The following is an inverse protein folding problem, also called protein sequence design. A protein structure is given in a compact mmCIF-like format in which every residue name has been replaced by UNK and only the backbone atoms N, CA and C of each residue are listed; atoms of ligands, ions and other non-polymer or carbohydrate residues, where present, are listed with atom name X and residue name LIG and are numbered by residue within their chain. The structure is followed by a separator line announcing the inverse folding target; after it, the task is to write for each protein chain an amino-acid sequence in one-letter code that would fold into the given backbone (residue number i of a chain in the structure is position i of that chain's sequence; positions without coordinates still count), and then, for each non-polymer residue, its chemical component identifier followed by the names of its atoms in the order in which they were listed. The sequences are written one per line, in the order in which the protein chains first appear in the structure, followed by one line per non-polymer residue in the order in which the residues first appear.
data_IF_847091292375
#
_entry.id   IF_847091292375
#
_cell.length_a   1.000
_cell.length_b   1.000
_cell.length_c   1.000
_cell.angle_alpha   90.00
_cell.angle_beta   90.00
_cell.angle_gamma   90.00
#
_symmetry.space_group_name_H-M   'P 1'
#
loop_
_entity.id
_entity.type
_entity.pdbx_description
1 polymer ?
#
# COMPACT_ATOMS: atom_id res chain seq x y z
N UNK A 1 -68.53 -12.30 15.39
CA UNK A 1 -67.83 -12.75 13.77
C UNK A 1 -67.88 -12.10 12.97
N UNK A 2 -66.39 -12.47 13.09
CA UNK A 2 -65.36 -11.40 12.03
C UNK A 2 -65.15 -12.21 11.12
N UNK A 3 -64.92 -11.26 9.98
CA UNK A 3 -64.49 -11.41 8.56
C UNK A 3 -63.40 -11.12 8.33
N UNK A 4 -62.31 -11.02 8.06
CA UNK A 4 -61.05 -10.69 7.37
C UNK A 4 -60.61 -11.15 6.28
N UNK A 5 -60.25 -10.76 4.87
CA UNK A 5 -60.39 -10.91 3.96
C UNK A 5 -58.74 -10.99 3.55
N UNK A 6 -57.88 -12.29 3.99
CA UNK A 6 -56.22 -12.51 3.05
C UNK A 6 -56.39 -11.53 1.65
N UNK A 7 -55.22 -10.73 1.86
CA UNK A 7 -54.56 -10.13 0.51
C UNK A 7 -53.05 -10.96 0.66
N UNK A 8 -53.27 -11.82 -0.67
CA UNK A 8 -51.97 -12.23 -0.97
C UNK A 8 -51.26 -11.21 -1.99
N UNK A 9 -50.10 -11.23 -1.72
CA UNK A 9 -48.85 -10.82 -2.41
C UNK A 9 -48.12 -11.65 -3.60
N UNK A 10 -47.34 -11.49 -4.72
CA UNK A 10 -46.70 -12.25 -5.13
C UNK A 10 -45.48 -11.89 -4.74
N UNK A 11 -44.74 -13.02 -4.93
CA UNK A 11 -42.77 -12.95 -4.57
C UNK A 11 -42.85 -12.46 -6.07
N UNK A 12 -41.89 -11.60 -6.47
CA UNK A 12 -41.04 -11.34 -7.51
C UNK A 12 -39.85 -11.40 -7.94
N UNK A 13 -39.44 -12.81 -8.01
CA UNK A 13 -37.74 -13.35 -8.64
C UNK A 13 -37.27 -12.03 -9.02
N UNK A 14 -36.49 -11.54 -9.19
CA UNK A 14 -35.79 -10.89 -10.23
C UNK A 14 -34.55 -11.15 -10.48
N UNK A 15 -34.50 -12.59 -11.48
CA UNK A 15 -33.34 -12.73 -12.40
C UNK A 15 -32.13 -11.72 -12.25
N UNK A 16 -30.97 -11.91 -11.75
CA UNK A 16 -29.64 -11.04 -12.68
C UNK A 16 -29.15 -11.64 -13.42
N UNK A 17 -28.67 -10.86 -14.54
CA UNK A 17 -27.87 -11.06 -16.09
C UNK A 17 -26.47 -11.15 -15.64
N UNK A 18 -26.29 -12.70 -16.21
CA UNK A 18 -24.84 -13.46 -15.58
C UNK A 18 -24.02 -12.95 -16.74
N UNK A 19 -23.45 -11.70 -16.61
CA UNK A 19 -22.14 -11.35 -17.20
C UNK A 19 -21.01 -12.36 -16.75
N UNK A 20 -20.63 -12.80 -18.50
CA UNK A 20 -19.35 -13.12 -18.52
C UNK A 20 -18.44 -12.73 -17.71
N UNK A 21 -17.73 -13.33 -16.91
CA UNK A 21 -16.30 -13.28 -16.07
C UNK A 21 -14.66 -12.20 -16.90
N UNK A 22 -14.50 -11.70 -17.78
CA UNK A 22 -13.94 -11.46 -18.89
C UNK A 22 -13.77 -10.49 -18.94
N UNK A 23 -14.83 -9.60 -19.29
CA UNK A 23 -14.76 -8.25 -19.54
C UNK A 23 -15.27 -6.97 -18.24
N UNK A 24 -15.96 -7.58 -17.22
CA UNK A 24 -16.83 -7.12 -16.20
C UNK A 24 -15.49 -6.65 -15.17
N UNK A 25 -14.23 -6.95 -14.95
CA UNK A 25 -13.26 -7.00 -14.29
C UNK A 25 -12.77 -5.22 -14.65
N UNK A 26 -12.53 -5.06 -16.03
CA UNK A 26 -12.07 -4.02 -16.84
C UNK A 26 -12.82 -2.61 -16.58
N UNK A 27 -14.60 -2.98 -17.03
CA UNK A 27 -15.46 -1.98 -17.06
C UNK A 27 -15.38 -1.40 -15.26
N UNK A 28 -15.42 -2.74 -14.33
CA UNK A 28 -15.69 -2.12 -13.23
C UNK A 28 -14.20 -1.28 -12.36
N UNK A 29 -12.78 -1.94 -12.93
CA UNK A 29 -11.80 -0.97 -12.66
C UNK A 29 -11.91 0.05 -12.93
N UNK A 30 -12.38 0.80 -14.38
CA UNK A 30 -12.22 1.65 -15.16
C UNK A 30 -13.45 2.33 -14.44
N UNK A 31 -14.61 2.22 -13.75
CA UNK A 31 -15.68 3.35 -13.18
C UNK A 31 -14.90 3.08 -11.64
N UNK A 32 -14.25 2.79 -11.27
CA UNK A 32 -13.77 2.45 -9.50
C UNK A 32 -13.06 3.64 -10.20
N UNK A 33 -11.91 3.98 -10.96
CA UNK A 33 -10.90 4.94 -10.91
C UNK A 33 -11.66 5.97 -11.45
N UNK A 34 -12.36 5.93 -12.35
CA UNK A 34 -13.29 7.15 -13.01
C UNK A 34 -13.74 7.69 -11.47
N UNK A 35 -14.72 7.14 -10.39
CA UNK A 35 -14.82 7.80 -9.69
C UNK A 35 -13.82 8.27 -8.47
N UNK A 36 -13.48 7.06 -8.33
CA UNK A 36 -11.64 7.70 -7.05
C UNK A 36 -10.84 8.68 -7.53
N UNK A 37 -11.20 9.33 -8.99
CA UNK A 37 -10.17 10.05 -9.43
C UNK A 37 -9.42 11.07 -8.18
N UNK A 38 -10.50 11.69 -8.10
CA UNK A 38 -10.32 12.97 -6.87
C UNK A 38 -9.17 12.30 -5.76
N UNK A 39 -10.12 11.13 -5.08
CA UNK A 39 -9.53 11.14 -4.05
C UNK A 39 -7.71 9.79 -4.33
N UNK A 40 -7.77 9.48 -5.22
CA UNK A 40 -6.10 8.63 -6.23
C UNK A 40 -5.44 10.02 -6.33
N UNK A 41 -6.05 11.07 -6.66
CA UNK A 41 -5.45 12.41 -7.36
C UNK A 41 -4.96 13.12 -5.34
N UNK A 42 -5.49 13.31 -4.34
CA UNK A 42 -5.42 13.72 -3.78
C UNK A 42 -4.52 12.72 -2.57
N UNK A 43 -4.08 11.58 -2.55
CA UNK A 43 -3.59 10.69 -2.07
C UNK A 43 -2.42 10.37 -2.88
N UNK A 44 -1.81 10.50 -4.25
CA UNK A 44 -0.79 10.83 -4.80
C UNK A 44 -0.25 11.79 -4.14
N UNK A 45 -0.96 12.99 -3.81
CA UNK A 45 -0.70 14.73 -3.37
C UNK A 45 0.12 14.34 -2.00
N UNK A 46 -0.17 13.35 -1.53
CA UNK A 46 0.50 13.11 -0.14
C UNK A 46 1.97 12.38 -0.47
N UNK A 47 2.75 13.13 0.18
CA UNK A 47 4.23 12.40 0.17
C UNK A 47 4.23 11.09 0.74
N UNK A 48 3.24 10.53 1.88
CA UNK A 48 3.35 9.30 2.50
C UNK A 48 2.26 8.23 1.85
N UNK A 49 1.62 8.84 0.87
CA UNK A 49 0.51 7.34 0.13
C UNK A 49 1.74 6.55 -0.93
N UNK A 50 2.17 5.00 -0.22
CA UNK A 50 2.67 4.10 -1.02
C UNK A 50 1.98 3.93 -2.16
N UNK A 51 2.58 3.79 -3.18
CA UNK A 51 1.68 3.11 -4.73
C UNK A 51 1.51 1.94 -4.52
N UNK A 52 0.90 1.12 -3.10
CA UNK A 52 -0.26 0.04 -3.11
C UNK A 52 -1.31 0.04 -4.00
N UNK A 53 -1.43 -1.04 -4.59
CA UNK A 53 -2.56 -1.63 -5.30
C UNK A 53 -4.21 -1.45 -4.41
N UNK A 54 -4.64 -0.18 -4.82
CA UNK A 54 -5.76 -0.33 -4.66
C UNK A 54 -7.09 -1.21 -4.25
N UNK A 55 -7.07 -1.84 -5.28
CA UNK A 55 -7.43 -3.43 -5.46
C UNK A 55 -7.39 -4.58 -4.41
N UNK A 56 -6.32 -3.66 -3.63
CA UNK A 56 -6.17 -4.73 -2.48
C UNK A 56 -6.47 -4.06 -1.44
N UNK A 57 -6.83 -2.75 -1.07
CA UNK A 57 -8.02 -2.27 -0.26
C UNK A 57 -9.33 -3.15 -1.37
N UNK A 58 -9.79 -3.83 -0.40
CA UNK A 58 -10.91 -3.39 -0.65
C UNK A 58 -11.52 -2.55 0.15
N UNK A 59 -11.18 -1.29 0.14
CA UNK A 59 -12.68 -0.50 0.88
C UNK A 59 -13.67 -0.57 0.38
N UNK A 60 -14.98 -1.12 0.80
CA UNK A 60 -16.39 -0.50 0.40
C UNK A 60 -16.28 0.84 0.33
N UNK A 61 -15.92 0.92 -0.56
CA UNK A 61 -16.36 2.26 -1.29
C UNK A 61 -18.26 2.84 -0.97
N UNK A 62 -18.17 3.10 0.21
CA UNK A 62 -19.79 3.17 0.38
C UNK A 62 -20.26 4.42 -0.86
N UNK A 63 -20.55 4.62 -1.89
CA UNK A 63 -20.97 5.82 -2.31
C UNK A 63 -22.45 6.13 -1.27
N UNK A 64 -21.97 7.70 -1.08
CA UNK A 64 -22.89 8.48 -0.28
C UNK A 64 -23.83 9.60 -1.31
N UNK A 65 -24.71 8.98 -1.60
CA UNK A 65 -25.82 10.12 -2.32
C UNK A 65 -26.38 10.73 -1.36
N UNK A 66 -25.69 12.34 -1.93
CA UNK A 66 -26.33 13.31 -1.03
C UNK A 66 -27.68 14.08 -1.51
N UNK A 67 -28.75 13.43 -1.10
CA UNK A 67 -29.75 14.28 -1.55
C UNK A 67 -30.06 15.78 -1.36
N UNK A 68 -29.07 16.82 -2.24
CA UNK A 68 -29.73 18.52 -1.84
C UNK A 68 -31.21 18.52 -2.05
N UNK A 69 -31.89 18.69 -1.39
CA UNK A 69 -33.51 19.39 -1.69
C UNK A 69 -33.03 21.01 -2.08
N UNK A 70 -32.78 21.10 -3.09
CA UNK A 70 -32.97 22.96 -3.03
C UNK A 70 -34.37 23.74 -3.28
N UNK A 71 -34.46 24.02 -1.77
CA UNK A 71 -35.59 24.81 -2.42
C UNK A 71 -35.07 25.98 -2.99
N UNK A 72 -35.86 26.54 -4.16
CA UNK A 72 -35.90 28.24 -4.77
C UNK A 72 -36.52 29.22 -4.18
N UNK A 73 -35.98 29.96 -4.04
CA UNK A 73 -36.48 31.01 -3.24
C UNK A 73 -35.81 32.38 -4.34
N UNK A 74 -37.74 32.62 -5.48
CA UNK A 74 -36.90 33.48 -6.26
C UNK A 74 -36.91 34.72 -5.98
N UNK A 75 -36.00 35.41 -5.49
CA UNK A 75 -35.99 37.00 -5.29
C UNK A 75 -35.33 37.42 -6.51
N UNK A 76 -36.19 38.62 -6.55
CA UNK A 76 -35.71 39.80 -7.44
C UNK A 76 -34.62 40.31 -7.58
N UNK A 77 -33.50 40.68 -8.85
CA UNK A 77 -32.60 41.25 -8.20
C UNK A 77 -32.29 42.92 -7.96
N UNK A 78 -32.01 43.44 -6.97
CA UNK A 78 -31.43 44.81 -6.71
C UNK A 78 -30.04 44.79 -6.54
N UNK A 79 -29.63 45.53 -8.06
CA UNK A 79 -28.54 46.01 -8.33
C UNK A 79 -28.08 46.48 -7.19
N UNK A 80 -26.38 46.15 -6.75
CA UNK A 80 -25.76 47.11 -6.28
C UNK A 80 -24.08 46.22 -6.61
N UNK A 81 -23.36 47.11 -7.25
CA UNK A 81 -22.08 46.80 -7.12
C UNK A 81 -20.65 47.05 -6.05
N UNK A 82 -19.78 45.96 -6.48
CA UNK A 82 -18.53 46.04 -5.76
C UNK A 82 -18.43 44.79 -4.18
N UNK A 83 -17.72 43.66 -4.12
CA UNK A 83 -16.85 43.44 -3.14
C UNK A 83 -16.39 42.27 -3.98
N UNK A 84 -14.88 41.92 -4.53
CA UNK A 84 -14.11 40.39 -4.86
C UNK A 84 -12.71 40.57 -3.89
N UNK A 85 -13.32 39.67 -2.60
CA UNK A 85 -12.59 39.40 -1.73
C UNK A 85 -12.39 37.75 -1.93
N UNK A 86 -11.08 37.47 -2.59
CA UNK A 86 -10.84 35.91 -2.61
C UNK A 86 -9.06 35.85 -1.82
N UNK A 87 -9.59 34.94 -0.36
CA UNK A 87 -9.06 34.86 0.54
C UNK A 87 -8.64 33.32 -0.20
N UNK A 88 -6.94 32.78 -0.91
CA UNK A 88 -6.30 31.65 -0.87
C UNK A 88 -5.69 31.39 0.40
N UNK A 89 -6.26 30.37 0.66
CA UNK A 89 -5.95 29.36 2.46
C UNK A 89 -4.94 28.82 1.19
N UNK A 90 -3.16 28.85 2.04
CA UNK A 90 -2.02 28.60 1.74
C UNK A 90 -1.61 27.40 2.85
N UNK A 91 -1.36 25.95 2.50
CA UNK A 91 -0.92 25.40 3.50
C UNK A 91 0.94 24.47 3.44
N UNK A 92 1.54 25.48 4.22
CA UNK A 92 2.82 24.84 4.65
C UNK A 92 3.06 23.69 5.59
N UNK A 93 3.68 22.47 4.90
CA UNK A 93 3.54 21.46 5.58
C UNK A 93 4.90 21.36 5.60
N UNK A 94 5.91 21.37 6.62
CA UNK A 94 7.37 20.76 6.94
C UNK A 94 7.46 19.13 6.80
N UNK A 95 8.24 18.50 5.57
CA UNK A 95 8.29 17.24 5.34
C UNK A 95 8.74 16.72 6.54
N UNK A 96 8.93 15.11 7.32
CA UNK A 96 9.71 14.30 7.54
C UNK A 96 8.78 13.04 7.58
N UNK A 97 9.46 11.83 6.52
CA UNK A 97 8.70 11.10 6.00
C UNK A 97 8.82 9.85 6.63
N UNK A 98 7.77 9.75 7.82
CA UNK A 98 7.37 8.74 8.53
C UNK A 98 6.15 7.62 7.44
N UNK A 99 6.66 6.71 7.59
CA UNK A 99 5.73 5.69 7.14
C UNK A 99 4.31 5.08 7.78
N UNK A 100 3.23 5.78 7.31
CA UNK A 100 2.57 5.88 9.10
C UNK A 100 0.84 4.97 7.54
N UNK A 101 1.04 3.75 8.12
CA UNK A 101 0.00 2.66 8.63
C UNK A 101 -1.18 4.22 9.23
N UNK A 102 -2.57 4.21 8.33
CA UNK A 102 -3.83 4.87 8.64
C UNK A 102 -4.43 3.82 9.35
N UNK A 103 -3.90 4.40 10.84
CA UNK A 103 -4.82 4.27 11.96
C UNK A 103 -6.34 4.44 11.59
N UNK A 104 -7.30 3.20 12.77
CA UNK A 104 -8.42 3.63 12.34
C UNK A 104 -8.63 5.38 13.07
N UNK A 105 -8.51 6.13 12.35
CA UNK A 105 -8.73 7.81 12.49
C UNK A 105 -10.23 8.05 12.48
N UNK A 106 -11.03 8.90 13.48
CA UNK A 106 -12.29 9.64 13.13
C UNK A 106 -11.81 10.48 12.74
N UNK A 107 -12.46 10.45 11.10
CA UNK A 107 -12.61 11.92 10.40
C UNK A 107 -13.93 12.39 10.62
N UNK A 108 -13.70 13.96 11.24
CA UNK A 108 -14.91 14.30 11.53
C UNK A 108 -15.53 14.98 10.82
N UNK A 109 -16.44 14.93 10.03
CA UNK A 109 -16.87 15.82 9.28
C UNK A 109 -18.09 16.92 9.33
N UNK A 110 -17.92 18.04 9.61
CA UNK A 110 -19.21 19.00 10.36
C UNK A 110 -19.77 20.04 9.22
N UNK A 111 -21.01 19.32 8.79
CA UNK A 111 -21.47 20.23 7.82
C UNK A 111 -22.51 21.25 9.19
N UNK A 112 -22.51 22.24 8.52
CA UNK A 112 -23.49 23.24 9.28
C UNK A 112 -24.67 23.39 8.24
N UNK A 113 -25.76 23.01 8.82
CA UNK A 113 -27.12 23.54 8.05
C UNK A 113 -27.57 24.21 8.37
N UNK A 114 -27.74 25.57 7.66
CA UNK A 114 -28.98 26.84 8.29
C UNK A 114 -30.21 26.35 7.83
N UNK A 115 -31.43 26.42 8.16
CA UNK A 115 -32.15 26.21 7.85
C UNK A 115 -33.03 27.63 8.09
N UNK A 116 -33.62 28.60 7.89
CA UNK A 116 -34.27 29.26 7.97
C UNK A 116 -36.24 29.13 7.82
N UNK A 117 -37.23 29.00 9.28
CA UNK A 117 -38.11 28.79 9.40
C UNK A 117 -38.81 30.09 8.62
N UNK A 118 -39.86 30.01 7.69
CA UNK A 118 -40.57 31.19 7.64
C UNK A 118 -41.81 30.73 8.30
N UNK A 119 -42.07 31.24 9.87
CA UNK A 119 -43.43 31.02 10.43
C UNK A 119 -43.72 32.87 10.61
N UNK A 120 -44.31 33.14 10.53
CA UNK A 120 -45.55 34.34 10.45
C UNK A 120 -46.34 34.10 11.28
N UNK A 121 -46.05 34.65 12.83
CA UNK A 121 -47.55 34.86 13.50
C UNK A 121 -48.32 36.59 13.55
N UNK A 122 -49.45 36.10 13.05
CA UNK A 122 -49.69 37.66 13.41
C UNK A 122 -50.35 37.58 14.60
N UNK A 123 -50.20 38.49 14.95
CA UNK A 123 -51.02 38.68 16.70
C UNK A 123 -52.03 40.35 15.88
N UNK A 124 -53.17 40.48 16.43
CA UNK A 124 -54.06 41.33 15.85
C UNK A 124 -54.24 42.30 17.32
N UNK A 125 -53.60 43.16 17.57
CA UNK A 125 -54.31 43.97 18.29
C UNK A 125 -54.34 45.72 17.72
N UNK A 126 -55.42 46.24 18.56
CA UNK A 126 -56.24 47.52 17.42
C UNK A 126 -55.53 48.78 18.70
N UNK A 127 -54.64 49.15 18.34
CA UNK A 127 -54.22 50.68 18.70
C UNK A 127 -52.39 50.68 17.95
N UNK A 128 -52.80 51.70 16.78
CA UNK A 128 -51.83 52.13 15.66
C UNK A 128 -50.11 52.44 16.08
N UNK A 129 -49.46 51.75 16.13
CA UNK A 129 -48.29 50.76 16.28
C UNK A 129 -47.57 49.52 15.89
N UNK A 130 -47.56 49.30 14.47
CA UNK A 130 -46.82 47.89 13.85
C UNK A 130 -45.28 47.48 14.55
N UNK A 131 -45.01 47.24 15.23
CA UNK A 131 -44.14 46.31 15.90
C UNK A 131 -43.97 45.03 15.13
N UNK A 132 -42.88 44.90 14.26
CA UNK A 132 -42.54 43.60 13.75
C UNK A 132 -41.18 43.31 14.86
N UNK A 133 -41.77 41.62 15.57
CA UNK A 133 -40.56 41.20 16.24
C UNK A 133 -40.15 40.20 15.71
N UNK A 134 -38.91 39.72 15.15
CA UNK A 134 -39.20 38.73 14.41
C UNK A 134 -37.96 37.81 15.08
N UNK A 135 -38.45 36.74 15.95
CA UNK A 135 -37.82 35.39 16.63
C UNK A 135 -37.10 34.44 15.67
N UNK A 136 -35.91 34.24 15.97
CA UNK A 136 -35.24 33.49 15.16
C UNK A 136 -34.77 32.34 16.04
N UNK A 137 -34.87 30.91 15.91
CA UNK A 137 -34.52 29.68 16.52
C UNK A 137 -33.65 29.25 15.60
N UNK A 138 -31.96 28.85 16.07
CA UNK A 138 -31.17 28.09 15.45
C UNK A 138 -31.18 26.80 15.85
N UNK A 139 -31.55 25.74 14.95
CA UNK A 139 -31.20 24.47 15.15
C UNK A 139 -30.10 23.88 14.90
N UNK A 140 -29.45 23.46 15.89
CA UNK A 140 -28.03 22.82 15.08
C UNK A 140 -27.89 21.18 15.08
N UNK A 141 -28.24 20.72 13.92
CA UNK A 141 -28.11 19.20 13.73
C UNK A 141 -26.43 18.76 13.80
N UNK A 142 -25.73 17.84 14.45
CA UNK A 142 -24.51 17.41 14.15
C UNK A 142 -24.72 15.98 13.78
N UNK A 143 -24.43 15.44 12.62
CA UNK A 143 -24.30 13.74 12.59
C UNK A 143 -22.80 13.33 12.46
N UNK A 144 -22.12 12.99 12.91
CA UNK A 144 -21.12 11.68 12.97
C UNK A 144 -21.29 10.62 12.57
N UNK A 145 -20.85 10.60 11.44
CA UNK A 145 -20.59 9.58 10.52
C UNK A 145 -19.09 8.48 10.81
N UNK A 146 -19.45 7.36 11.86
CA UNK A 146 -17.91 6.54 11.94
C UNK A 146 -17.91 5.90 10.71
N UNK A 147 -16.74 5.90 9.88
CA UNK A 147 -16.39 5.06 8.65
C UNK A 147 -15.31 4.22 9.65
N UNK A 148 -15.47 2.91 9.68
CA UNK A 148 -14.19 1.95 10.25
C UNK A 148 -13.40 1.84 9.11
N UNK A 149 -12.03 1.69 8.52
CA UNK A 149 -11.15 0.73 7.69
C UNK A 149 -11.08 -0.29 7.88
N UNK A 150 -11.55 -1.42 7.48
CA UNK A 150 -11.00 -2.83 7.73
C UNK A 150 -9.52 -2.66 7.24
N UNK A 151 -8.68 -3.17 7.81
CA UNK A 151 -6.82 -3.30 7.60
C UNK A 151 -7.03 -4.40 6.46
N UNK A 152 -6.73 -4.56 5.25
CA UNK A 152 -7.07 -5.66 4.25
C UNK A 152 -5.63 -6.24 4.22
N UNK A 153 -6.34 -7.76 4.45
CA UNK A 153 -5.09 -8.73 5.01
C UNK A 153 -4.27 -8.90 3.82
N UNK A 154 -2.56 -9.12 3.96
CA UNK A 154 -1.93 -9.09 3.11
C UNK A 154 -1.09 -10.24 2.86
N UNK A 155 -1.73 -10.97 1.68
CA UNK A 155 -1.06 -12.42 1.86
C UNK A 155 -0.19 -12.90 1.28
N UNK A 156 0.78 -13.40 1.85
CA UNK A 156 2.29 -13.76 2.28
C UNK A 156 2.80 -15.11 1.78
N UNK A 157 2.43 -14.56 0.37
CA UNK A 157 3.29 -15.58 -0.87
C UNK A 157 4.57 -15.91 -1.95
N UNK A 158 5.38 -15.02 -0.87
CA UNK A 158 6.70 -15.19 -1.29
C UNK A 158 6.90 -14.07 -2.09
N UNK A 159 8.04 -13.52 -2.51
CA UNK A 159 8.67 -12.59 -3.57
C UNK A 159 8.59 -13.13 -4.97
N UNK A 160 8.59 -11.87 -5.96
CA UNK A 160 8.88 -12.49 -7.20
C UNK A 160 10.43 -12.46 -7.27
N UNK A 161 11.08 -13.63 -8.20
CA UNK A 161 12.34 -13.57 -8.27
C UNK A 161 12.97 -13.45 -9.77
N UNK A 162 13.51 -13.33 -10.07
CA UNK A 162 14.63 -13.48 -11.37
C UNK A 162 15.87 -14.01 -10.96
N UNK A 163 16.00 -14.79 -11.85
CA UNK A 163 17.32 -15.23 -11.77
C UNK A 163 18.14 -14.98 -13.65
N UNK A 164 19.46 -14.61 -13.39
CA UNK A 164 20.79 -14.14 -14.41
C UNK A 164 21.58 -15.24 -14.01
N UNK A 165 22.73 -15.41 -14.90
CA UNK A 165 23.77 -15.77 -15.40
C UNK A 165 24.41 -14.54 -15.02
N UNK A 166 25.95 -14.71 -14.98
CA UNK A 166 27.07 -13.50 -15.03
C UNK A 166 28.60 -14.11 -15.10
N UNK A 167 29.37 -13.48 -15.16
CA UNK A 167 30.88 -13.75 -15.03
C UNK A 167 31.70 -13.37 -14.03
N UNK A 168 31.31 -12.78 -12.68
CA UNK A 168 32.04 -12.42 -12.45
C UNK A 168 32.74 -13.57 -11.07
N UNK A 169 33.78 -13.34 -10.85
CA UNK A 169 34.88 -14.10 -9.91
C UNK A 169 34.96 -13.54 -8.98
N UNK A 170 34.34 -14.34 -7.60
CA UNK A 170 34.25 -13.69 -6.40
C UNK A 170 35.35 -14.00 -5.71
N UNK A 171 36.54 -14.70 -6.59
CA UNK A 171 37.72 -15.24 -5.84
C UNK A 171 38.66 -13.95 -5.99
N UNK A 172 38.44 -12.94 -7.30
CA UNK A 172 39.47 -11.99 -7.22
C UNK A 172 38.70 -10.80 -6.25
N UNK A 173 40.03 -10.14 -5.64
CA UNK A 173 39.85 -9.11 -4.68
C UNK A 173 38.83 -8.01 -5.11
N UNK A 174 39.13 -7.38 -6.48
CA UNK A 174 38.10 -6.72 -7.57
C UNK A 174 37.35 -7.35 -8.55
N UNK A 175 36.37 -8.13 -8.52
CA UNK A 175 36.16 -8.73 -9.38
C UNK A 175 35.22 -7.66 -10.28
N UNK A 176 34.42 -6.47 -10.20
CA UNK A 176 34.21 -5.59 -10.74
C UNK A 176 32.60 -5.68 -10.50
N UNK A 177 31.84 -6.30 -9.64
CA UNK A 177 30.51 -6.99 -9.77
C UNK A 177 29.81 -5.67 -9.49
N UNK A 178 28.56 -5.37 -9.86
CA UNK A 178 28.01 -4.22 -9.24
C UNK A 178 26.40 -5.13 -9.64
N UNK A 179 25.55 -4.49 -8.67
CA UNK A 179 24.12 -4.52 -8.65
C UNK A 179 23.37 -4.33 -10.20
N UNK A 180 23.92 -2.99 -10.57
CA UNK A 180 23.19 -2.14 -11.85
C UNK A 180 23.80 -3.13 -12.96
N UNK A 181 24.69 -4.31 -12.99
CA UNK A 181 25.10 -5.25 -14.39
C UNK A 181 23.48 -6.02 -14.40
N UNK A 182 22.89 -6.41 -13.25
CA UNK A 182 21.64 -6.86 -13.55
C UNK A 182 20.22 -6.07 -13.93
N UNK A 183 20.35 -4.99 -14.37
CA UNK A 183 19.37 -3.84 -14.86
C UNK A 183 19.31 -4.46 -16.47
N UNK A 184 20.08 -4.74 -17.20
CA UNK A 184 20.31 -4.77 -18.21
C UNK A 184 20.30 -6.53 -18.97
N UNK A 185 20.55 -7.11 -17.97
CA UNK A 185 20.99 -8.62 -17.87
C UNK A 185 20.21 -9.03 -18.51
N UNK A 186 19.75 -10.52 -19.51
CA UNK A 186 18.79 -11.20 -19.89
C UNK A 186 18.55 -11.83 -18.24
N UNK A 187 16.78 -12.30 -18.28
CA UNK A 187 16.68 -13.04 -17.02
C UNK A 187 16.76 -14.64 -17.71
N UNK A 188 17.08 -15.73 -17.25
CA UNK A 188 17.39 -16.82 -17.06
C UNK A 188 15.59 -17.66 -17.25
N UNK A 189 15.11 -17.25 -15.99
CA UNK A 189 14.01 -17.42 -15.75
C UNK A 189 13.34 -16.65 -14.57
N UNK A 190 11.84 -17.00 -14.15
CA UNK A 190 11.58 -16.31 -12.64
C UNK A 190 10.83 -16.53 -12.23
N UNK A 191 10.48 -17.03 -10.93
CA UNK A 191 9.25 -17.48 -9.89
C UNK A 191 8.85 -16.55 -9.23
N UNK A 192 8.45 -17.51 -8.07
CA UNK A 192 8.20 -16.93 -6.56
C UNK A 192 9.09 -17.59 -5.54
N UNK A 193 9.81 -17.04 -4.65
CA UNK A 193 10.09 -17.32 -3.49
C UNK A 193 9.87 -17.13 -1.78
N UNK A 194 9.25 -18.05 -1.24
CA UNK A 194 9.12 -17.73 0.19
C UNK A 194 10.29 -17.56 1.34
N UNK A 195 11.26 -18.39 1.30
CA UNK A 195 12.64 -18.23 1.87
C UNK A 195 13.61 -17.89 1.02
N UNK A 196 13.89 -17.11 1.55
CA UNK A 196 15.28 -16.20 1.26
C UNK A 196 16.77 -16.86 1.88
N UNK A 197 16.69 -17.88 2.96
CA UNK A 197 18.08 -18.59 3.36
C UNK A 197 17.43 -19.91 2.40
N UNK A 198 18.68 -19.95 1.90
CA UNK A 198 18.97 -20.84 0.98
C UNK A 198 20.34 -21.68 0.73
N UNK A 199 20.82 -22.43 0.44
CA UNK A 199 22.13 -22.75 0.08
C UNK A 199 22.28 -23.93 -0.95
N UNK A 200 23.30 -24.19 -1.48
CA UNK A 200 23.77 -25.62 -2.36
C UNK A 200 23.75 -26.53 -1.23
N UNK A 201 23.11 -27.99 -1.89
CA UNK A 201 23.73 -29.24 -0.94
C UNK A 201 25.25 -29.32 -0.20
N UNK A 202 24.68 -29.39 1.18
CA UNK A 202 26.28 -29.60 1.97
C UNK A 202 27.35 -28.50 1.92
N UNK A 203 26.81 -26.77 1.80
CA UNK A 203 27.92 -26.09 2.18
C UNK A 203 28.25 -25.89 3.36
N UNK A 204 29.69 -25.10 3.27
CA UNK A 204 29.92 -24.81 2.25
C UNK A 204 31.00 -25.73 1.85
N UNK A 205 30.57 -27.10 1.48
CA UNK A 205 31.25 -27.78 0.54
C UNK A 205 30.14 -29.06 -0.56
N UNK A 206 30.82 -29.83 -1.33
CA UNK A 206 29.67 -30.18 -2.14
C UNK A 206 29.69 -29.76 -3.07
N UNK A 207 28.81 -29.87 -4.07
CA UNK A 207 28.23 -29.62 -5.65
C UNK A 207 27.64 -27.81 -5.66
N UNK A 208 28.24 -27.53 -6.63
CA UNK A 208 27.82 -25.93 -7.03
C UNK A 208 26.21 -25.69 -7.63
N UNK A 209 25.03 -26.87 -7.25
CA UNK A 209 24.07 -27.04 -7.79
C UNK A 209 22.67 -26.82 -6.84
N UNK A 210 21.49 -25.29 -7.19
CA UNK A 210 20.76 -25.09 -6.51
C UNK A 210 19.31 -25.75 -7.36
N UNK A 211 18.33 -25.89 -6.18
CA UNK A 211 17.02 -26.13 -6.90
C UNK A 211 15.98 -25.45 -6.47
N UNK A 212 15.68 -24.35 -7.07
CA UNK A 212 14.04 -22.99 -6.32
C UNK A 212 13.27 -23.35 -7.45
N UNK A 213 12.15 -23.60 -6.82
CA UNK A 213 10.97 -23.33 -7.08
C UNK A 213 10.53 -24.21 -8.77
N UNK A 214 11.66 -25.47 -8.37
CA UNK A 214 11.43 -26.56 -9.15
C UNK A 214 12.74 -26.40 -10.30
N UNK A 215 13.37 -25.41 -10.57
CA UNK A 215 14.35 -25.27 -11.38
C UNK A 215 15.71 -25.29 -10.45
N UNK A 216 16.39 -26.46 -11.55
CA UNK A 216 17.92 -26.78 -11.04
C UNK A 216 19.05 -26.08 -12.32
N UNK A 217 19.54 -25.97 -11.22
CA UNK A 217 20.77 -24.73 -12.02
C UNK A 217 22.14 -24.97 -11.56
N UNK A 218 23.14 -24.15 -12.28
CA UNK A 218 24.54 -24.46 -11.68
C UNK A 218 24.71 -22.69 -11.09
N UNK A 219 24.75 -22.93 -9.95
CA UNK A 219 24.59 -21.83 -8.49
C UNK A 219 26.08 -21.31 -8.94
N UNK A 220 27.39 -21.90 -9.82
CA UNK A 220 28.70 -20.87 -9.83
C UNK A 220 29.58 -19.49 -10.20
N UNK A 221 27.79 -19.21 -11.21
CA UNK A 221 27.92 -18.01 -11.86
C UNK A 221 26.32 -17.40 -11.55
N UNK A 222 26.03 -17.30 -10.61
CA UNK A 222 24.47 -17.30 -10.72
C UNK A 222 24.10 -16.10 -10.13
N UNK A 223 23.20 -14.93 -10.37
CA UNK A 223 22.18 -14.10 -9.52
C UNK A 223 20.69 -14.11 -9.25
N UNK A 224 20.27 -13.96 -8.45
CA UNK A 224 18.91 -13.71 -8.06
C UNK A 224 18.38 -12.17 -7.70
N UNK A 225 17.24 -12.24 -8.29
CA UNK A 225 16.70 -10.91 -7.72
C UNK A 225 15.56 -10.96 -6.90
N UNK A 226 15.54 -10.81 -6.11
CA UNK A 226 13.81 -10.66 -5.49
C UNK A 226 13.17 -9.88 -4.67
N UNK A 227 11.90 -9.41 -5.57
CA UNK A 227 11.62 -8.16 -5.23
C UNK A 227 9.89 -8.38 -4.86
N UNK A 228 9.51 -7.36 -3.74
CA UNK A 228 7.99 -7.13 -3.69
C UNK A 228 8.32 -6.47 -1.87
N UNK A 229 7.02 -6.69 -1.15
CA UNK A 229 7.15 -6.46 -0.24
C UNK A 229 7.49 -7.42 1.90
N UNK A 230 8.17 -6.87 2.38
CA UNK A 230 8.33 -7.50 3.31
C UNK A 230 6.89 -6.80 4.29
N UNK A 231 6.56 -7.65 4.83
CA UNK A 231 4.71 -7.84 5.89
C UNK A 231 5.51 -7.95 7.68
N UNK A 232 5.29 -6.87 8.53
CA UNK A 232 5.40 -6.89 9.47
C UNK A 232 4.16 -7.93 9.54
N UNK A 233 4.85 -9.26 10.73
CA UNK A 233 3.39 -10.30 11.85
C UNK A 233 3.18 -9.63 12.96
N UNK A 234 3.86 -8.62 13.70
CA UNK A 234 3.80 -7.93 14.99
C UNK A 234 3.99 -6.53 14.49
N UNK A 235 3.95 -5.56 15.47
CA UNK A 235 3.98 -4.30 15.77
C UNK A 235 5.66 -4.22 16.75
N UNK A 236 6.33 -3.59 16.16
CA UNK A 236 7.41 -3.59 16.97
C UNK A 236 9.05 -2.95 15.58
N UNK A 237 10.03 -3.24 15.81
CA UNK A 237 11.24 -3.38 15.19
C UNK A 237 11.76 -4.57 14.94
N UNK A 238 11.56 -4.95 13.69
CA UNK A 238 12.71 -5.95 13.18
C UNK A 238 13.74 -5.63 12.53
N UNK A 239 14.62 -6.46 12.76
CA UNK A 239 16.13 -6.19 12.48
C UNK A 239 16.69 -7.05 11.34
N UNK A 240 17.09 -7.45 10.22
CA UNK A 240 16.96 -7.98 8.94
C UNK A 240 19.10 -8.03 8.68
N UNK A 241 19.22 -8.98 8.73
CA UNK A 241 20.86 -9.66 8.99
C UNK A 241 21.68 -10.17 8.06
N UNK A 242 22.23 -10.28 7.76
CA UNK A 242 23.28 -11.22 6.74
C UNK A 242 25.10 -11.48 7.84
N UNK A 243 25.36 -12.72 7.99
CA UNK A 243 26.63 -12.58 8.40
C UNK A 243 27.49 -12.93 7.56
N UNK A 244 28.91 -12.20 7.35
CA UNK A 244 30.24 -12.46 7.19
C UNK A 244 30.01 -14.23 6.64
N UNK A 245 30.06 -14.96 7.49
CA UNK A 245 30.35 -16.64 7.62
C UNK A 245 29.55 -17.21 7.07
N UNK A 246 28.42 -16.95 6.86
CA UNK A 246 27.52 -18.14 5.26
C UNK A 246 26.92 -17.12 4.33
N UNK A 247 27.13 -15.84 3.98
CA UNK A 247 26.52 -15.27 2.76
C UNK A 247 27.89 -16.27 1.91
N UNK A 248 27.18 -16.53 0.26
CA UNK A 248 28.33 -17.33 -0.27
C UNK A 248 28.25 -16.67 -1.94
N UNK A 249 28.33 -15.55 -2.58
CA UNK A 249 29.45 -14.55 -2.31
C UNK A 249 29.03 -13.14 -1.86
N UNK A 250 27.50 -12.85 -2.21
CA UNK A 250 27.12 -11.39 -2.61
C UNK A 250 25.63 -11.35 -2.10
N UNK A 251 25.43 -10.27 -1.05
CA UNK A 251 23.90 -10.14 -0.81
C UNK A 251 23.92 -8.49 -0.63
N UNK A 252 22.77 -8.29 -1.18
CA UNK A 252 22.49 -6.57 -1.22
C UNK A 252 21.44 -6.42 -0.88
N UNK A 253 20.54 -5.75 -0.06
CA UNK A 253 19.33 -5.12 0.59
C UNK A 253 19.06 -4.12 0.24
N UNK A 254 17.73 -3.61 -0.39
CA UNK A 254 16.90 -2.10 -0.55
C UNK A 254 15.85 -2.57 0.28
N UNK A 255 15.66 -1.48 1.07
CA UNK A 255 14.40 -0.98 2.08
C UNK A 255 13.52 0.10 0.98
N UNK A 256 12.52 0.28 1.64
CA UNK A 256 11.60 1.31 1.64
C UNK A 256 11.63 2.29 -0.01
N UNK A 257 11.82 3.19 -0.22
CA UNK A 257 11.85 4.02 -1.49
C UNK A 257 13.55 3.40 -2.65
N UNK A 258 14.09 3.22 -1.73
CA UNK A 258 15.42 2.69 -2.70
C UNK A 258 14.99 0.89 -3.17
N UNK A 259 14.34 0.69 -2.89
CA UNK A 259 13.99 -1.07 -2.72
C UNK A 259 13.04 -1.02 -4.26
N UNK A 260 12.55 0.14 -4.63
CA UNK A 260 11.70 0.23 -6.40
C UNK A 260 13.11 0.53 -7.26
N UNK A 261 14.19 1.19 -7.12
CA UNK A 261 15.13 1.59 -8.14
C UNK A 261 16.01 0.47 -7.81
N UNK A 262 16.36 0.10 -6.59
CA UNK A 262 17.42 -1.03 -6.18
C UNK A 262 18.70 -0.62 -6.92
N UNK A 263 19.14 1.06 -6.64
CA UNK A 263 20.75 1.74 -7.13
C UNK A 263 21.70 1.30 -6.10
N UNK A 264 23.09 1.22 -6.98
CA UNK A 264 24.13 1.50 -6.33
C UNK A 264 24.43 2.12 -5.40
N UNK A 265 24.90 1.83 -3.91
CA UNK A 265 25.25 2.92 -2.98
C UNK A 265 24.25 2.92 -2.30
N UNK A 266 23.38 2.63 -2.44
CA UNK A 266 21.48 3.23 -1.90
C UNK A 266 20.95 2.05 -0.99
N UNK A 267 21.75 1.25 -0.78
CA UNK A 267 21.50 -0.37 -0.19
C UNK A 267 21.11 -0.25 1.34
N UNK A 268 20.12 -0.80 1.92
CA UNK A 268 20.08 -0.43 3.44
C UNK A 268 21.32 -0.99 4.43
N UNK A 269 21.43 -2.28 3.41
CA UNK A 269 23.37 -3.00 3.97
C UNK A 269 23.64 -3.76 2.28
N UNK A 270 25.10 -4.07 2.42
CA UNK A 270 25.87 -5.24 1.79
C UNK A 270 26.25 -6.08 3.23
N UNK A 271 26.32 -7.44 2.38
CA UNK A 271 27.11 -8.43 3.13
C UNK A 271 28.29 -9.47 1.89
N UNK A 272 28.62 -9.79 2.42
CA UNK A 272 29.85 -10.54 1.16
C UNK A 272 31.21 -10.91 2.22
N UNK A 273 31.84 -12.26 1.07
CA UNK A 273 32.45 -13.12 1.32
C UNK A 273 33.10 -14.01 0.10
N UNK A 274 34.45 -12.59 -0.31
CA UNK A 274 35.00 -12.72 -1.65
C UNK A 274 36.65 -12.94 -1.50
N UNK A 275 36.98 -12.76 -2.48
CA UNK A 275 38.70 -12.84 -2.26
C UNK A 275 39.21 -10.95 -1.80
N UNK A 276 37.81 -10.22 -1.71
CA UNK A 276 38.48 -8.79 -1.57
C UNK A 276 37.80 -8.25 0.61
N UNK A 277 37.51 -9.37 0.94
CA UNK A 277 37.47 -9.57 2.05
C UNK A 277 35.98 -9.97 2.49
N UNK A 278 36.31 -10.30 3.98
CA UNK A 278 34.28 -10.54 4.29
C UNK A 278 33.89 -9.16 5.19
N UNK A 279 32.80 -9.33 5.17
CA UNK A 279 32.24 -8.47 6.08
C UNK A 279 30.20 -8.66 5.87
N UNK A 280 29.65 -8.74 6.85
CA UNK A 280 28.22 -8.65 7.30
C UNK A 280 27.15 -7.39 7.06
N UNK A 281 26.11 -7.49 7.09
CA UNK A 281 25.19 -6.22 7.06
C UNK A 281 23.95 -6.27 8.42
N UNK A 282 23.42 -5.28 8.98
CA UNK A 282 21.75 -5.33 8.90
C UNK A 282 21.37 -4.04 8.55
N UNK A 283 19.88 -4.18 8.73
CA UNK A 283 19.04 -2.81 9.05
C UNK A 283 17.92 -3.21 8.86
N UNK A 284 17.27 -2.17 10.49
CA UNK A 284 16.38 -2.18 10.92
C UNK A 284 15.26 -1.48 11.46
N UNK A 285 13.98 -1.61 10.71
CA UNK A 285 13.00 -1.43 10.06
C UNK A 285 11.81 -1.33 11.50
N UNK A 286 11.24 -0.24 12.01
CA UNK A 286 10.01 -0.50 13.27
C UNK A 286 8.72 -0.24 11.85
N UNK A 287 7.64 -1.25 12.32
CA UNK A 287 6.61 -1.38 11.70
C UNK A 287 5.57 -1.61 12.77
N UNK A 288 4.46 -1.08 12.81
CA UNK A 288 2.98 -1.91 12.49
C UNK A 288 2.46 -3.32 12.05
N UNK A 289 2.03 -4.09 13.34
CA UNK A 289 1.78 -5.23 12.81
C UNK A 289 0.40 -5.04 11.56
N UNK A 290 0.90 -5.76 10.23
CA UNK A 290 0.27 -5.72 8.81
C UNK A 290 0.78 -4.53 7.67
N UNK A 291 1.70 -4.08 8.28
CA UNK A 291 2.50 -2.98 7.09
C UNK A 291 3.58 -3.73 6.65
N UNK A 292 3.03 -3.35 5.56
CA UNK A 292 4.21 -3.96 4.32
C UNK A 292 5.43 -2.41 3.94
N UNK A 293 6.79 -3.11 4.11
CA UNK A 293 7.65 -1.89 3.59
C UNK A 293 8.16 -2.78 2.09
N UNK A 294 8.35 -1.76 0.95
CA UNK A 294 9.53 -2.43 0.14
C UNK A 294 10.40 -3.06 -0.03
N UNK A 295 11.07 -4.25 -0.93
CA UNK A 295 12.22 -5.05 -0.27
C UNK A 295 12.44 -5.13 -1.75
N UNK A 296 13.81 -5.39 -1.95
CA UNK A 296 14.81 -5.63 -2.96
C UNK A 296 15.84 -6.48 -2.14
N UNK A 297 15.82 -7.76 -2.24
CA UNK A 297 17.04 -8.49 -1.88
C UNK A 297 17.89 -8.77 -3.24
N UNK A 298 18.85 -9.04 -3.36
CA UNK A 298 19.65 -9.55 -4.90
C UNK A 298 20.92 -10.45 -3.88
N UNK A 299 21.10 -11.98 -3.98
CA UNK A 299 21.93 -12.88 -3.81
C UNK A 299 22.81 -12.82 -5.20
N UNK A 300 24.39 -13.16 -5.06
CA UNK A 300 24.87 -13.87 -6.51
C UNK A 300 26.27 -14.41 -5.79
N UNK A 301 26.59 -15.28 -6.86
CA UNK A 301 27.78 -16.57 -6.28
C UNK A 301 28.64 -16.09 -7.90
N UNK A 302 29.73 -16.17 -7.18
CA UNK A 302 31.12 -16.07 -7.91
C UNK A 302 31.72 -17.15 -8.06
N UNK A 303 31.49 -17.87 -8.08
CA UNK A 303 32.18 -19.27 -7.77
C UNK A 303 31.67 -20.53 -7.23
N UNK A 304 31.90 -21.56 -7.67
CA UNK A 304 31.81 -22.74 -6.18
C UNK A 304 30.13 -22.91 -5.97
N UNK A 305 30.80 -23.54 -4.28
CA UNK A 305 28.94 -23.65 -3.74
C UNK A 305 28.85 -22.40 -3.31
N UNK A 306 27.17 -22.05 -3.31
CA UNK A 306 26.16 -20.52 -3.16
C UNK A 306 25.33 -20.88 -1.31
N UNK A 307 25.51 -19.89 -1.38
CA UNK A 307 24.27 -19.53 0.04
C UNK A 307 23.79 -18.11 0.00
N UNK A 308 22.77 -18.12 -0.07
CA UNK A 308 21.98 -16.54 0.44
C UNK A 308 21.52 -16.92 1.66
N UNK A 309 22.48 -16.30 2.80
CA UNK A 309 22.06 -16.43 4.13
C UNK A 309 21.21 -14.70 4.85
N UNK A 310 19.70 -15.36 5.01
CA UNK A 310 18.97 -13.78 5.23
C UNK A 310 18.23 -14.61 6.82
N UNK A 311 18.53 -13.47 7.71
CA UNK A 311 17.80 -14.03 8.89
C UNK A 311 16.99 -12.09 9.04
N UNK A 312 16.11 -12.86 9.85
CA UNK A 312 15.01 -12.09 10.34
C UNK A 312 14.86 -12.22 11.88
N UNK A 313 15.26 -10.86 12.88
CA UNK A 313 14.81 -11.10 14.09
C UNK A 313 13.87 -10.05 14.54
N UNK A 314 12.79 -10.34 15.20
CA UNK A 314 11.55 -10.18 15.32
C UNK A 314 11.21 -9.42 16.47
N UNK A 315 10.32 -8.18 16.48
CA UNK A 315 10.43 -7.57 17.69
C UNK A 315 10.29 -8.18 19.10
N UNK A 316 10.01 -9.63 18.89
CA UNK A 316 10.14 -9.98 20.27
C UNK A 316 11.86 -10.75 20.68
N UNK A 317 12.69 -10.50 19.65
CA UNK A 317 14.19 -10.60 20.09
C UNK A 317 14.85 -11.93 19.29
N UNK A 318 13.87 -12.71 18.52
CA UNK A 318 13.66 -14.05 17.94
C UNK A 318 14.41 -13.68 16.68
N UNK A 319 15.40 -14.70 16.37
CA UNK A 319 16.33 -15.14 15.10
C UNK A 319 15.29 -16.00 14.51
N UNK A 320 15.07 -15.92 12.54
CA UNK A 320 14.48 -16.83 12.07
C UNK A 320 15.12 -16.97 10.71
N UNK A 321 15.93 -18.13 10.33
CA UNK A 321 16.32 -18.16 8.87
C UNK A 321 15.02 -18.54 7.74
N UNK A 322 14.41 -19.63 8.81
CA UNK A 322 12.93 -19.79 7.67
C UNK A 322 11.83 -18.32 7.27
N UNK A 323 12.19 -17.86 6.42
CA UNK A 323 11.58 -16.47 6.12
C UNK A 323 10.10 -16.73 5.42
N UNK A 324 9.57 -17.57 5.57
CA UNK A 324 7.98 -17.97 4.84
C UNK A 324 7.09 -17.18 5.40
N UNK A 325 6.21 -16.82 5.29
CA UNK A 325 5.17 -16.01 5.35
C UNK A 325 6.01 -14.23 5.66
N UNK A 326 6.88 -14.23 5.77
CA UNK A 326 7.38 -12.37 5.70
C UNK A 326 7.49 -11.75 4.92
N UNK A 327 6.25 -12.45 3.61
CA UNK A 327 6.55 -11.58 1.93
C UNK A 327 5.77 -11.24 1.12
N UNK A 328 5.14 -10.67 0.61
CA UNK A 328 4.28 -10.39 -0.25
C UNK A 328 5.09 -10.07 -1.99
N UNK A 329 4.29 -10.34 -2.88
CA UNK A 329 4.59 -10.37 -3.98
C UNK A 329 3.55 -9.02 -4.10
N UNK A 330 4.78 -7.86 -5.55
CA UNK A 330 3.64 -6.80 -5.89
C UNK A 330 2.59 -7.22 -6.91
N UNK A 331 1.90 -6.28 -6.86
CA UNK A 331 0.47 -7.04 -8.01
C UNK A 331 0.91 -6.66 -9.26
N UNK A 332 1.80 -5.65 -9.34
CA UNK A 332 2.49 -5.23 -10.68
C UNK A 332 4.07 -5.30 -10.58
N UNK A 333 4.90 -6.25 -10.79
CA UNK A 333 6.28 -6.24 -10.65
C UNK A 333 6.98 -5.05 -11.77
N UNK A 334 6.20 -4.48 -12.54
CA UNK A 334 7.09 -3.13 -13.16
C UNK A 334 7.19 -1.92 -12.20
N UNK A 335 6.67 -1.95 -11.04
CA UNK A 335 7.19 -1.22 -10.17
C UNK A 335 8.17 -1.04 -9.54
N UNK A 336 9.25 -2.19 -9.71
CA UNK A 336 10.78 -2.25 -8.92
C UNK A 336 11.23 -2.38 -10.63
N UNK A 337 12.19 -0.98 -10.92
CA UNK A 337 12.72 -0.79 -11.77
C UNK A 337 14.40 -1.16 -11.87
#
# INVERSE_FOLDING_TARGET
MRYSPLLLLPLAVSAAPQVKRGNANAAINSLFCALNKDVITLLKAQTTATSYCSSYLSIATQTLYFYHYYSHSFERPRNDNRYRDRRSIHYHLNGYGDYATLVPGTVTDAATQTLTPTSTSAVTVTETSTNTITDFTTTTTTTTTTVYATATSITASGLTYRKYTHSYNANLAASGFTPSYFKTASVDFSGSLQNLDFSTPNWPSGNSYLTIDGHYFASDQAAILMQGFFVAQATGTYTISTSPDYIDNYGYLWTGDAAYTWTDGTTAYAATRTGGGYFGGSTSITMNAGDAVPMTWLWANGGGVGRSHFVITTPSGSSVTDTTGYFAPACDSSIFT
#
